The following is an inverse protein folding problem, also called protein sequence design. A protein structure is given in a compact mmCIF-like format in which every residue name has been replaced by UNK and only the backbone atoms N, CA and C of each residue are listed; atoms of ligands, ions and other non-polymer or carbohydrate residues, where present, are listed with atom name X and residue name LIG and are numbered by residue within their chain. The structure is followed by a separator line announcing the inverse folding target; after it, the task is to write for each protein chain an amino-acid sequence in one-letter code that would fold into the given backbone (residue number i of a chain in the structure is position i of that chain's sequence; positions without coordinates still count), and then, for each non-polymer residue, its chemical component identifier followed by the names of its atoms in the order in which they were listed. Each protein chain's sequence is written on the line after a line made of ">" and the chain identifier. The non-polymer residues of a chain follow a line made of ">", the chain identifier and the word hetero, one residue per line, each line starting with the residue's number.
data_IF_551122473753
#
_entry.id   IF_551122473753
#
_cell.length_a   1.000
_cell.length_b   1.000
_cell.length_c   1.000
_cell.angle_alpha   90.00
_cell.angle_beta   90.00
_cell.angle_gamma   90.00
#
_symmetry.space_group_name_H-M   'P 1'
#
loop_
_entity.id
_entity.type
_entity.pdbx_description
1 polymer ?
#
# COMPACT_ATOMS: atom_id res chain seq x y z
N UNK A 1 -12.58 9.88 -8.75
CA UNK A 1 -11.69 8.43 -9.13
C UNK A 1 -10.70 8.65 -10.28
N UNK A 2 -10.20 8.98 -9.80
CA UNK A 2 -8.79 8.81 -11.16
C UNK A 2 -8.11 7.42 -11.12
N UNK A 3 -9.04 6.48 -11.10
CA UNK A 3 -7.78 5.25 -11.17
C UNK A 3 -7.34 5.07 -12.34
N UNK A 4 -5.86 4.67 -12.35
CA UNK A 4 -4.36 4.63 -12.77
C UNK A 4 -5.29 3.39 -14.15
N UNK A 5 -5.59 3.92 -14.54
CA UNK A 5 -5.83 2.88 -15.81
C UNK A 5 -4.22 2.45 -16.96
N UNK A 6 -4.23 1.57 -16.07
CA UNK A 6 -2.52 0.88 -16.80
C UNK A 6 -3.64 -0.02 -18.20
N UNK A 7 -2.61 0.14 -19.25
CA UNK A 7 -3.08 -0.67 -19.86
C UNK A 7 -3.12 -2.15 -20.09
N UNK A 8 -3.83 -3.26 -20.29
CA UNK A 8 -3.48 -4.31 -20.34
C UNK A 8 -3.08 -4.84 -21.14
N UNK A 9 -2.60 -4.48 -22.77
CA UNK A 9 -1.50 -4.74 -23.70
C UNK A 9 -0.09 -4.87 -22.96
N UNK A 10 0.21 -4.06 -21.74
CA UNK A 10 1.31 -4.13 -21.40
C UNK A 10 1.74 -5.37 -20.37
N UNK A 11 1.00 -6.32 -20.00
CA UNK A 11 0.91 -7.75 -19.78
C UNK A 11 1.97 -8.64 -20.56
N UNK A 12 3.10 -9.31 -19.84
CA UNK A 12 3.78 -10.42 -20.05
C UNK A 12 2.74 -11.52 -20.92
N UNK A 13 2.51 -12.12 -22.03
CA UNK A 13 1.76 -13.60 -22.26
C UNK A 13 1.97 -14.49 -21.56
N UNK A 14 2.74 -14.62 -20.55
CA UNK A 14 3.08 -15.45 -19.77
C UNK A 14 2.24 -15.82 -18.63
N UNK A 15 1.32 -14.26 -18.29
CA UNK A 15 0.77 -14.92 -16.75
C UNK A 15 0.81 -15.70 -15.68
N UNK A 16 0.61 -17.10 -16.14
CA UNK A 16 0.83 -18.06 -15.37
C UNK A 16 2.11 -18.49 -14.44
N UNK A 17 3.18 -18.08 -15.08
CA UNK A 17 4.54 -17.81 -14.95
C UNK A 17 4.96 -16.52 -13.64
N UNK A 18 4.08 -16.02 -13.14
CA UNK A 18 4.13 -14.85 -12.85
C UNK A 18 3.47 -15.35 -10.99
N UNK A 19 2.36 -16.14 -11.25
CA UNK A 19 2.10 -16.96 -9.94
C UNK A 19 2.94 -17.49 -9.08
N UNK A 20 3.52 -17.93 -10.06
CA UNK A 20 5.06 -19.66 -9.21
C UNK A 20 6.19 -17.83 -8.17
N UNK A 21 6.63 -16.97 -9.47
CA UNK A 21 7.30 -15.98 -8.84
C UNK A 21 6.78 -15.61 -7.68
N UNK A 22 5.90 -15.02 -8.13
CA UNK A 22 5.12 -14.17 -6.77
C UNK A 22 4.81 -14.79 -5.27
N UNK A 23 4.76 -16.51 -5.30
CA UNK A 23 4.95 -17.17 -4.32
C UNK A 23 5.86 -17.37 -3.78
N UNK A 24 7.21 -17.88 -4.63
CA UNK A 24 8.67 -18.06 -4.37
C UNK A 24 8.94 -16.65 -3.94
N UNK A 25 8.77 -15.35 -4.10
CA UNK A 25 9.25 -14.00 -3.69
C UNK A 25 8.41 -13.58 -2.23
N UNK A 26 7.55 -14.03 -1.92
CA UNK A 26 6.96 -14.28 -0.87
C UNK A 26 7.55 -15.11 0.20
N UNK A 27 8.22 -16.45 0.03
CA UNK A 27 8.70 -17.43 0.48
C UNK A 27 10.10 -17.22 1.00
N UNK A 28 11.02 -16.38 -0.21
CA UNK A 28 12.08 -15.91 0.27
C UNK A 28 12.41 -14.54 1.15
N UNK A 29 11.39 -13.90 0.90
CA UNK A 29 11.16 -12.63 2.14
C UNK A 29 11.18 -13.27 3.39
N UNK A 30 10.10 -14.14 3.22
CA UNK A 30 9.95 -15.16 4.72
C UNK A 30 11.15 -15.63 5.20
N UNK A 31 11.77 -16.24 4.42
CA UNK A 31 13.26 -17.45 4.69
C UNK A 31 14.41 -16.51 4.77
N UNK A 32 14.27 -15.41 4.65
CA UNK A 32 16.04 -14.65 4.64
C UNK A 32 17.12 -15.28 4.39
N UNK A 33 17.25 -16.85 4.27
CA UNK A 33 18.23 -17.41 4.41
C UNK A 33 18.44 -18.40 3.13
N UNK A 34 16.97 -18.69 2.39
CA UNK A 34 16.93 -19.53 1.34
C UNK A 34 17.77 -19.10 -0.08
N UNK A 35 17.10 -17.93 -0.56
CA UNK A 35 17.63 -17.78 -1.83
C UNK A 35 18.81 -16.18 -2.15
N UNK A 36 20.09 -16.46 -1.32
CA UNK A 36 21.02 -14.95 -1.74
C UNK A 36 21.32 -14.91 -3.11
N UNK A 37 21.00 -15.24 -4.05
CA UNK A 37 20.92 -14.72 -5.72
C UNK A 37 19.45 -14.59 -6.14
N UNK A 38 18.33 -14.09 -5.78
CA UNK A 38 17.43 -13.60 -6.67
C UNK A 38 17.29 -11.77 -6.61
N UNK A 39 17.75 -11.27 -7.19
CA UNK A 39 17.66 -10.12 -7.59
C UNK A 39 15.90 -9.75 -7.32
N UNK A 40 16.10 -9.10 -6.77
CA UNK A 40 14.68 -8.41 -6.48
C UNK A 40 15.11 -6.52 -6.89
N UNK A 41 16.12 -6.96 -6.84
CA UNK A 41 16.28 -5.28 -7.67
C UNK A 41 15.45 -4.85 -9.25
N UNK A 42 15.08 -6.07 -9.74
CA UNK A 42 14.14 -6.06 -10.58
C UNK A 42 13.37 -5.60 -11.54
N UNK A 43 12.52 -5.53 -10.16
CA UNK A 43 10.82 -5.94 -10.02
C UNK A 43 10.71 -3.93 -8.98
N UNK A 44 9.74 -3.35 -10.43
CA UNK A 44 9.33 -2.42 -9.01
C UNK A 44 8.86 -2.39 -8.47
N UNK A 45 9.29 -2.03 -7.35
CA UNK A 45 8.63 -1.44 -5.91
C UNK A 45 7.95 -0.65 -5.78
N UNK A 46 6.81 -1.14 -5.12
CA UNK A 46 5.26 -0.21 -4.24
C UNK A 46 5.25 -0.25 -2.82
N UNK A 47 5.84 1.07 -2.44
CA UNK A 47 5.29 0.99 -0.83
C UNK A 47 3.59 1.34 -0.95
N UNK A 48 2.84 0.98 -0.30
CA UNK A 48 1.15 1.19 -0.20
C UNK A 48 0.86 1.65 1.29
N UNK A 49 0.65 2.62 1.81
CA UNK A 49 0.22 3.05 3.00
C UNK A 49 -1.50 3.58 2.91
N UNK A 50 -2.00 2.79 3.43
CA UNK A 50 -3.56 2.77 3.38
C UNK A 50 -3.70 1.60 4.47
N UNK A 51 -5.52 1.85 5.10
CA UNK A 51 -6.21 1.06 5.61
C UNK A 51 -6.14 -0.88 5.18
N UNK A 52 -6.74 -1.50 5.83
CA UNK A 52 -6.83 -2.87 5.86
C UNK A 52 -8.42 -3.02 5.26
N UNK A 53 -9.08 -3.70 4.37
CA UNK A 53 -10.19 -4.15 3.98
C UNK A 53 -10.40 -5.92 3.95
N UNK A 54 -10.69 -6.22 5.11
CA UNK A 54 -11.24 -7.36 5.20
C UNK A 54 -11.59 -8.30 4.34
N UNK A 55 -12.42 -7.87 3.31
CA UNK A 55 -13.41 -8.17 2.53
C UNK A 55 -11.95 -8.35 1.18
N UNK A 56 -10.99 -7.50 0.98
CA UNK A 56 -10.58 -7.57 0.10
C UNK A 56 -10.24 -7.22 -1.12
N UNK A 57 -11.23 -5.87 -0.94
CA UNK A 57 -11.68 -5.39 -2.15
C UNK A 57 -11.78 -4.11 -2.46
N UNK A 58 -10.74 -3.23 -1.33
CA UNK A 58 -10.31 -2.42 -1.24
C UNK A 58 -8.87 -2.09 -0.58
N UNK A 59 -8.16 -0.95 -0.54
CA UNK A 59 -7.13 -0.47 0.68
C UNK A 59 -5.92 -1.21 0.70
N UNK A 60 -5.40 -1.62 1.09
CA UNK A 60 -4.01 -2.67 1.44
C UNK A 60 -3.93 -3.68 0.04
N UNK A 61 -5.34 -4.53 0.36
CA UNK A 61 -6.01 -5.84 -0.54
C UNK A 61 -5.77 -5.73 -1.94
N UNK A 62 -6.53 -4.67 -1.78
CA UNK A 62 -7.05 -4.22 -3.48
C UNK A 62 -5.61 -3.85 -4.43
N UNK A 63 -5.03 -2.74 -3.28
CA UNK A 63 -3.73 -2.32 -4.01
C UNK A 63 -2.78 -3.56 -4.18
N UNK A 64 -2.06 -4.49 -3.41
CA UNK A 64 -1.22 -5.05 -3.04
C UNK A 64 -1.77 -6.49 -4.59
N UNK A 65 -3.20 -6.40 -4.82
CA UNK A 65 -3.88 -7.65 -6.14
C UNK A 65 -3.02 -6.49 -7.26
N UNK A 66 -3.33 -5.30 -7.42
CA UNK A 66 -3.80 -4.60 -8.47
C UNK A 66 -1.87 -4.31 -8.46
N UNK A 67 -0.38 -4.45 -7.96
CA UNK A 67 0.83 -4.25 -8.09
C UNK A 67 0.82 -5.37 -8.83
N UNK A 68 0.68 -6.63 -7.95
CA UNK A 68 1.01 -7.70 -8.51
C UNK A 68 0.29 -8.04 -9.75
N UNK A 69 -0.72 -7.54 -10.07
CA UNK A 69 -0.98 -8.04 -11.29
C UNK A 69 -0.22 -7.27 -12.79
N UNK A 70 0.49 -6.09 -12.05
CA UNK A 70 1.07 -5.74 -12.73
C UNK A 70 2.65 -5.51 -13.26
N UNK A 71 2.93 -6.53 -12.14
CA UNK A 71 4.46 -6.97 -12.15
C UNK A 71 4.83 -6.43 -11.07
N UNK A 72 4.69 -5.58 -10.34
CA UNK A 72 5.34 -4.85 -9.37
C UNK A 72 4.95 -5.25 -7.82
N UNK A 73 6.26 -5.54 -7.12
CA UNK A 73 6.38 -6.11 -5.91
C UNK A 73 6.02 -5.11 -4.91
N UNK A 74 4.92 -5.57 -4.02
CA UNK A 74 4.68 -4.36 -2.91
C UNK A 74 4.53 -4.62 -1.39
N UNK A 75 5.34 -3.48 -0.77
CA UNK A 75 4.92 -3.36 0.34
C UNK A 75 4.36 -2.43 1.03
N UNK A 76 4.02 -3.05 2.58
CA UNK A 76 2.70 -2.13 3.13
C UNK A 76 2.94 -1.61 4.43
N UNK A 77 2.30 -0.74 4.67
CA UNK A 77 2.01 0.23 6.01
C UNK A 77 0.67 0.38 6.25
N UNK A 78 0.20 -0.16 7.17
CA UNK A 78 -1.21 0.09 7.78
C UNK A 78 -1.75 0.97 8.46
N UNK A 79 -2.68 1.48 8.03
CA UNK A 79 -3.02 2.86 8.94
C UNK A 79 -4.04 2.44 9.71
N UNK A 80 -4.79 1.40 9.44
CA UNK A 80 -5.91 1.07 10.25
C UNK A 80 -6.62 -0.09 10.13
N UNK A 81 -7.41 -1.09 10.99
CA UNK A 81 -7.82 -2.63 10.53
C UNK A 81 -9.08 -1.64 10.33
N UNK A 82 -9.99 -2.80 9.42
CA UNK A 82 -11.30 -2.82 9.55
C UNK A 82 -11.78 -4.52 9.54
N UNK A 83 -12.97 -4.35 10.26
CA UNK A 83 -14.25 -5.74 9.82
C UNK A 83 -15.06 -5.01 8.99
N UNK A 84 -14.61 -5.19 7.44
CA UNK A 84 -15.57 -5.34 6.27
C UNK A 84 -16.10 -6.20 5.35
N UNK A 85 -16.69 -6.23 4.53
CA UNK A 85 -17.26 -6.94 3.91
C UNK A 85 -17.88 -5.72 2.35
N UNK A 86 -18.75 -6.78 1.71
CA UNK A 86 -19.52 -5.83 0.70
C UNK A 86 -20.77 -5.16 0.93
N UNK A 87 -20.62 -5.19 2.23
CA UNK A 87 -22.07 -4.60 2.56
C UNK A 87 -21.29 -3.15 3.20
N UNK A 88 -20.25 -2.71 3.51
CA UNK A 88 -19.19 -2.05 4.08
C UNK A 88 -18.65 -2.53 5.33
N UNK A 89 -17.42 -1.16 6.01
CA UNK A 89 -17.09 -0.62 7.16
C UNK A 89 -18.02 -1.20 8.18
N UNK A 90 -18.21 -1.92 9.11
CA UNK A 90 -18.55 -2.10 10.49
C UNK A 90 -17.83 -1.85 11.84
N UNK A 91 -16.45 -2.26 11.62
CA UNK A 91 -15.50 -1.40 12.34
C UNK A 91 -14.33 -1.05 11.92
N UNK A 92 -13.71 -0.44 12.84
CA UNK A 92 -12.75 0.31 12.24
C UNK A 92 -11.82 0.61 13.38
N UNK A 93 -10.48 0.32 13.32
CA UNK A 93 -9.16 0.63 14.68
C UNK A 93 -8.03 1.19 13.74
N UNK A 94 -7.94 2.15 14.33
CA UNK A 94 -6.83 2.77 13.69
C UNK A 94 -5.41 2.75 14.51
N UNK A 95 -4.73 2.56 13.68
CA UNK A 95 -3.16 1.76 13.52
C UNK A 95 -2.45 3.28 15.18
N UNK A 96 -1.73 3.34 16.01
CA UNK A 96 -1.28 4.08 16.53
C UNK A 96 -0.48 5.21 15.67
N UNK A 97 -0.25 6.19 15.95
CA UNK A 97 1.27 7.19 14.52
C UNK A 97 2.21 6.36 15.17
N UNK A 98 2.84 6.05 16.21
CA UNK A 98 4.55 5.51 16.45
C UNK A 98 4.72 4.54 16.20
N UNK A 99 3.51 3.07 15.92
CA UNK A 99 3.71 2.07 14.81
C UNK A 99 3.45 2.36 13.58
N UNK A 100 2.46 3.56 12.77
CA UNK A 100 2.95 3.81 11.70
C UNK A 100 4.15 4.43 11.46
N UNK A 101 5.02 5.41 12.17
CA UNK A 101 6.14 5.51 11.87
C UNK A 101 7.26 4.27 11.67
N UNK A 102 6.84 3.10 12.58
CA UNK A 102 7.84 2.39 12.73
C UNK A 102 7.75 1.26 11.96
N UNK A 103 6.58 0.85 11.00
CA UNK A 103 5.90 0.36 9.72
C UNK A 103 7.36 0.75 8.77
N UNK A 104 6.71 2.53 8.69
CA UNK A 104 7.57 3.15 7.51
C UNK A 104 9.32 3.05 7.20
N UNK A 105 9.78 3.51 8.62
CA UNK A 105 11.32 2.82 8.87
C UNK A 105 11.65 1.80 8.65
N UNK A 106 11.02 0.57 9.20
CA UNK A 106 11.39 -0.64 9.07
C UNK A 106 11.68 -1.31 7.74
N UNK A 107 10.95 -0.39 6.36
CA UNK A 107 10.41 -0.58 4.98
C UNK A 107 11.27 0.04 4.43
N UNK A 108 11.18 1.26 4.96
CA UNK A 108 12.48 2.60 3.72
C UNK A 108 13.93 2.29 4.07
N UNK A 109 14.34 1.59 5.09
CA UNK A 109 15.40 1.57 5.79
C UNK A 109 16.68 0.46 5.20
N UNK A 110 15.42 -0.51 4.69
CA UNK A 110 15.76 -1.67 3.90
C UNK A 110 15.22 -2.06 2.85
N UNK A 111 14.44 -1.72 1.88
CA UNK A 111 13.67 -2.11 0.56
C UNK A 111 13.82 -0.80 0.04
N UNK A 112 14.50 -1.11 -1.16
CA UNK A 112 14.31 0.04 -2.06
C UNK A 112 13.04 0.32 -3.00
N UNK A 113 12.29 1.35 -2.45
CA UNK A 113 11.12 1.81 -3.07
C UNK A 113 10.90 2.42 -4.30
N UNK A 114 10.54 2.40 -5.54
CA UNK A 114 10.18 3.05 -6.72
C UNK A 114 9.32 4.12 -6.60
N UNK A 115 8.34 3.72 -5.57
CA UNK A 115 6.83 4.46 -5.80
C UNK A 115 6.22 4.04 -4.24
N UNK A 116 5.54 5.20 -3.89
CA UNK A 116 4.44 5.16 -2.80
C UNK A 116 3.59 5.16 -3.14
N UNK A 117 2.51 5.23 -3.00
CA UNK A 117 1.01 4.75 -2.82
C UNK A 117 0.19 5.23 -1.50
N UNK A 118 -0.36 6.13 -1.25
CA UNK A 118 -1.10 6.26 -0.33
C UNK A 118 -2.55 6.50 -0.80
N UNK A 119 -3.68 5.43 0.71
CA UNK A 119 -4.92 5.52 0.21
C UNK A 119 -5.70 6.42 1.66
N UNK A 120 -6.08 5.62 2.48
CA UNK A 120 -6.97 5.52 4.18
C UNK A 120 -5.49 6.34 4.91
N UNK A 121 -5.97 7.51 5.07
CA UNK A 121 -4.67 8.24 6.26
C UNK A 121 -5.51 8.15 7.31
N UNK A 122 -6.66 8.66 7.41
CA UNK A 122 -7.32 8.62 8.58
C UNK A 122 -7.77 9.79 9.57
N UNK A 123 -6.39 10.60 9.79
CA UNK A 123 -5.98 11.41 10.61
C UNK A 123 -5.10 12.66 10.28
N UNK A 124 -5.18 13.53 10.29
CA UNK A 124 -4.35 14.58 10.30
C UNK A 124 -2.91 14.13 10.96
N UNK A 125 -2.62 14.24 11.74
CA UNK A 125 -1.58 13.65 12.45
C UNK A 125 -0.53 12.47 11.71
N UNK A 126 -1.88 11.36 11.08
CA UNK A 126 -1.05 10.01 10.25
C UNK A 126 -0.59 10.92 8.90
N UNK A 127 -1.45 12.01 8.15
CA UNK A 127 -0.98 12.38 7.03
C UNK A 127 -0.03 13.44 7.23
N UNK A 128 0.35 13.98 8.35
CA UNK A 128 1.72 14.99 8.41
C UNK A 128 2.93 13.71 8.64
N UNK A 129 2.57 13.05 9.58
CA UNK A 129 3.60 11.72 9.51
C UNK A 129 4.43 11.25 8.23
N UNK A 130 3.78 11.15 7.64
CA UNK A 130 3.91 10.56 6.29
C UNK A 130 4.57 11.07 5.17
N UNK A 131 3.45 12.44 5.15
CA UNK A 131 4.69 13.50 4.91
C UNK A 131 5.94 13.62 4.90
N UNK A 132 6.18 14.06 5.98
CA UNK A 132 7.68 13.81 6.51
C UNK A 132 8.32 12.66 6.31
N UNK A 133 7.97 11.85 6.42
CA UNK A 133 8.62 10.24 5.84
C UNK A 133 8.95 10.76 4.17
N UNK A 134 8.19 10.86 3.66
CA UNK A 134 8.27 11.42 2.41
C UNK A 134 9.21 12.01 2.16
N UNK A 135 9.42 13.08 2.66
CA UNK A 135 10.25 14.02 2.49
C UNK A 135 11.94 13.34 3.18
N UNK A 136 12.12 12.94 4.44
CA UNK A 136 13.18 12.19 5.32
C UNK A 136 13.85 11.50 4.30
N UNK A 137 12.92 10.64 3.58
CA UNK A 137 13.46 9.15 2.93
C UNK A 137 13.54 9.84 1.42
N UNK A 138 13.53 11.09 0.84
CA UNK A 138 13.85 11.63 -0.21
C UNK A 138 12.59 11.05 -1.42
N UNK A 139 11.70 10.28 -1.02
CA UNK A 139 10.13 9.60 -2.01
C UNK A 139 10.16 10.42 -3.37
N UNK A 140 11.01 9.91 -4.65
CA UNK A 140 10.34 11.04 -5.85
C UNK A 140 9.41 10.73 -6.76
N UNK A 141 8.75 9.24 -6.30
CA UNK A 141 7.17 9.28 -7.42
C UNK A 141 6.11 9.05 -5.79
N UNK A 142 5.09 9.62 -5.57
CA UNK A 142 4.16 9.50 -4.62
C UNK A 142 2.56 10.05 -5.70
N UNK A 143 1.57 8.77 -5.22
CA UNK A 143 0.48 8.73 -5.55
C UNK A 143 -0.11 8.53 -4.51
N UNK A 144 -1.23 10.17 -4.55
CA UNK A 144 -1.90 10.23 -3.65
C UNK A 144 -3.65 9.84 -3.77
N UNK A 145 -4.07 9.02 -3.04
CA UNK A 145 -5.46 8.79 -2.99
C UNK A 145 -6.36 9.73 -2.03
N UNK A 146 -6.86 10.65 -1.91
CA UNK A 146 -7.36 11.58 -1.21
C UNK A 146 -8.86 10.80 -0.51
N UNK A 147 -8.54 9.78 0.15
CA UNK A 147 -10.29 8.41 -0.09
C UNK A 147 -10.64 9.06 1.15
N UNK A 148 -11.38 10.13 1.12
CA UNK A 148 -12.03 10.85 2.34
C UNK A 148 -13.24 9.85 2.56
N UNK A 149 -14.03 9.57 1.53
CA UNK A 149 -16.15 8.51 1.95
C UNK A 149 -15.64 7.65 1.12
N UNK A 150 -15.80 6.48 1.81
CA UNK A 150 -16.22 4.96 1.59
C UNK A 150 -16.88 4.62 0.39
N UNK A 151 -17.12 3.49 -0.44
CA UNK A 151 -18.19 3.47 -1.16
C UNK A 151 -19.45 3.28 -0.41
N UNK A 152 -19.56 3.12 0.73
CA UNK A 152 -21.23 3.32 1.76
C UNK A 152 -21.53 4.63 1.90
N UNK A 153 -20.37 5.56 1.88
CA UNK A 153 -21.15 6.75 2.04
C UNK A 153 -20.55 7.19 3.55
N UNK A 154 -19.99 6.63 4.13
CA UNK A 154 -19.37 7.15 5.37
C UNK A 154 -18.18 7.64 5.25
N UNK A 155 -18.04 8.75 5.87
CA UNK A 155 -16.57 9.46 6.20
C UNK A 155 -15.45 8.80 6.91
N UNK A 156 -14.54 8.44 6.27
CA UNK A 156 -13.52 7.68 6.66
C UNK A 156 -11.71 8.23 6.84
N UNK A 157 -11.93 10.04 6.51
CA UNK A 157 -11.23 10.66 6.83
C UNK A 157 -11.77 12.01 8.25
N UNK A 158 -10.85 11.82 9.14
CA UNK A 158 -11.12 13.56 10.06
C UNK A 158 -11.58 14.69 9.04
N UNK A 159 -11.99 15.72 9.70
CA UNK A 159 -12.60 16.52 8.51
C UNK A 159 -11.62 17.62 9.09
N UNK A 160 -10.66 17.45 10.09
CA UNK A 160 -9.22 18.48 9.82
C UNK A 160 -8.07 17.78 9.22
N UNK A 161 -8.28 16.81 9.11
CA UNK A 161 -6.93 16.13 7.86
C UNK A 161 -7.34 16.12 6.19
N UNK A 162 -8.53 16.84 5.80
CA UNK A 162 -8.88 16.94 4.66
C UNK A 162 -7.74 18.12 4.15
N UNK A 163 -8.02 19.20 4.69
CA UNK A 163 -6.93 20.42 4.37
C UNK A 163 -5.38 19.88 3.62
N UNK A 164 -5.08 18.53 4.80
CA UNK A 164 -3.61 18.31 4.95
C UNK A 164 -3.26 17.42 3.71
N UNK A 165 -4.52 16.95 2.75
CA UNK A 165 -3.84 15.81 2.30
C UNK A 165 -4.46 16.71 0.73
N UNK A 166 -4.92 17.82 0.46
CA UNK A 166 -4.83 18.46 -0.88
C UNK A 166 -3.72 19.34 -0.91
#
# INVERSE_FOLDING_TARGET
>A
LTAMVFSIDALPKDTVFFVEHVFEVGMALMGGAFYPNQHFDTLPTTLIIAGSDSGGGAGLQADMKACCALGAYSTTVLTALTAQNTQGAQHIFSIPVDWIEKQIDSVLQDIHVDCVKTGMLGTKEVAHLVAEKMKEYKIKTLVVDPCMICRSGNKIMAPDAVPVVK
#
